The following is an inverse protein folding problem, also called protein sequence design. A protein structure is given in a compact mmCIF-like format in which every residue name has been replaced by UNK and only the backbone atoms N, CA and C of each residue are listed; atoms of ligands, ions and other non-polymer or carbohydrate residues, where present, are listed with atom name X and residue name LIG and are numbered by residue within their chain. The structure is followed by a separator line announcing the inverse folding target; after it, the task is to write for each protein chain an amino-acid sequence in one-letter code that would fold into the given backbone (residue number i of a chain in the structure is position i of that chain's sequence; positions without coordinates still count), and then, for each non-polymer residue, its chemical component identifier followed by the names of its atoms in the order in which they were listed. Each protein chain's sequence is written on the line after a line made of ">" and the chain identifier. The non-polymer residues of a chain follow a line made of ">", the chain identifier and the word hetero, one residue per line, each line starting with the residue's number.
data_IF_349814956471
#
_entry.id   IF_349814956471
#
_cell.length_a   1.000
_cell.length_b   1.000
_cell.length_c   1.000
_cell.angle_alpha   90.00
_cell.angle_beta   90.00
_cell.angle_gamma   90.00
#
_symmetry.space_group_name_H-M   'P 1'
#
loop_
_entity.id
_entity.type
_entity.pdbx_description
1 polymer ?
#
# COMPACT_ATOMS: atom_id res chain seq x y z
N UNK A 1 -16.82 -33.94 -94.13
CA UNK A 1 -18.19 -34.08 -94.24
C UNK A 1 -18.28 -32.43 -93.30
N UNK A 2 -19.17 -31.62 -93.64
CA UNK A 2 -20.00 -30.13 -93.08
C UNK A 2 -19.08 -29.29 -92.67
N UNK A 3 -18.85 -27.86 -93.44
CA UNK A 3 -19.94 -26.56 -93.46
C UNK A 3 -20.20 -26.70 -91.78
N UNK A 4 -20.31 -25.06 -90.84
CA UNK A 4 -20.42 -23.72 -91.22
C UNK A 4 -19.84 -23.06 -90.67
N UNK A 5 -19.46 -21.50 -90.91
CA UNK A 5 -19.86 -20.61 -90.73
C UNK A 5 -20.49 -20.11 -89.20
N UNK A 6 -19.98 -18.64 -88.38
CA UNK A 6 -19.50 -17.21 -88.74
C UNK A 6 -19.02 -16.81 -88.06
N UNK A 7 -18.56 -15.67 -87.73
CA UNK A 7 -18.63 -14.27 -86.92
C UNK A 7 -19.00 -13.99 -85.74
N UNK A 8 -18.29 -13.08 -84.32
CA UNK A 8 -18.15 -11.76 -84.38
C UNK A 8 -17.85 -11.16 -83.65
N UNK A 9 -17.75 -10.01 -83.89
CA UNK A 9 -16.56 -8.56 -83.11
C UNK A 9 -16.04 -9.12 -81.36
N UNK A 10 -14.97 -8.17 -81.26
CA UNK A 10 -15.30 -6.95 -80.83
C UNK A 10 -13.96 -7.58 -79.02
N UNK A 11 -13.26 -6.77 -78.95
CA UNK A 11 -12.57 -6.21 -78.04
C UNK A 11 -11.19 -7.17 -77.42
N UNK A 12 -10.23 -6.01 -77.17
CA UNK A 12 -10.11 -4.74 -76.83
C UNK A 12 -8.45 -4.63 -75.67
N UNK A 13 -8.05 -4.07 -76.16
CA UNK A 13 -6.47 -3.96 -75.68
C UNK A 13 -6.81 -3.10 -74.60
N UNK A 14 -6.93 -4.22 -73.02
CA UNK A 14 -6.81 -3.78 -72.08
C UNK A 14 -5.45 -3.20 -71.70
N UNK A 15 -5.19 -2.40 -71.58
CA UNK A 15 -3.90 -1.77 -70.68
C UNK A 15 -4.25 -1.68 -69.32
N UNK A 16 -3.93 -2.38 -68.61
CA UNK A 16 -4.40 -2.67 -67.06
C UNK A 16 -3.42 -1.65 -66.42
N UNK A 17 -4.09 -0.09 -66.57
CA UNK A 17 -3.17 0.82 -65.57
C UNK A 17 -3.28 0.12 -64.34
N UNK A 18 -2.15 0.13 -63.69
CA UNK A 18 -1.75 0.18 -62.43
C UNK A 18 -1.42 0.62 -61.83
N UNK A 19 -2.69 1.23 -60.91
CA UNK A 19 -3.12 1.86 -59.75
C UNK A 19 -3.30 1.75 -58.63
N UNK A 20 -2.29 0.98 -57.71
CA UNK A 20 -2.21 1.27 -56.45
C UNK A 20 -1.03 1.37 -55.87
N UNK A 21 -1.27 2.87 -55.44
CA UNK A 21 -1.01 3.80 -54.16
C UNK A 21 -0.95 2.76 -53.01
N UNK A 22 0.65 2.72 -53.22
CA UNK A 22 0.91 1.50 -51.83
C UNK A 22 1.20 2.99 -50.84
N UNK A 23 0.24 3.37 -50.11
CA UNK A 23 -0.05 4.26 -49.42
C UNK A 23 1.23 4.04 -48.19
N UNK A 24 2.20 4.58 -47.78
CA UNK A 24 2.74 4.03 -46.78
C UNK A 24 2.49 4.60 -45.60
N UNK A 25 2.41 3.74 -44.49
CA UNK A 25 2.23 3.73 -43.18
C UNK A 25 3.14 4.03 -42.81
N UNK A 26 2.94 4.91 -41.88
CA UNK A 26 4.20 5.16 -41.28
C UNK A 26 3.91 4.84 -39.72
N UNK A 27 4.17 4.21 -38.96
CA UNK A 27 4.21 3.60 -37.79
C UNK A 27 3.86 4.51 -36.23
N UNK A 28 2.77 4.13 -35.74
CA UNK A 28 2.85 5.87 -34.71
C UNK A 28 4.30 5.75 -34.01
N UNK A 29 4.92 6.44 -33.73
CA UNK A 29 6.60 6.89 -32.96
C UNK A 29 5.26 7.18 -31.42
N UNK A 30 5.56 6.76 -30.62
CA UNK A 30 5.02 6.95 -29.29
C UNK A 30 6.06 7.89 -28.69
N UNK A 31 6.45 8.69 -28.68
CA UNK A 31 6.98 10.01 -28.13
C UNK A 31 6.66 9.92 -26.85
N UNK A 32 7.17 10.12 -25.57
CA UNK A 32 6.83 10.28 -24.15
C UNK A 32 6.19 11.17 -24.22
N UNK A 33 5.37 11.60 -23.46
CA UNK A 33 4.04 12.47 -22.93
C UNK A 33 5.35 14.01 -21.83
N UNK A 34 5.73 15.10 -22.06
CA UNK A 34 6.59 16.10 -21.78
C UNK A 34 5.96 16.08 -20.28
N UNK A 35 4.93 15.59 -19.75
CA UNK A 35 4.83 15.52 -18.27
C UNK A 35 5.23 14.00 -17.95
N UNK A 36 5.35 13.16 -18.30
CA UNK A 36 6.02 11.69 -17.80
C UNK A 36 7.80 11.89 -17.73
N UNK A 37 8.14 12.89 -18.91
CA UNK A 37 9.33 12.90 -18.75
C UNK A 37 10.04 13.72 -17.31
N UNK A 38 8.93 14.84 -17.56
CA UNK A 38 9.28 15.32 -16.09
C UNK A 38 9.20 15.11 -14.51
N UNK A 39 8.20 14.34 -14.60
CA UNK A 39 7.71 13.39 -13.33
C UNK A 39 9.12 12.27 -13.05
N UNK A 40 9.52 11.72 -14.17
CA UNK A 40 10.80 10.90 -14.33
C UNK A 40 12.00 11.70 -14.04
N UNK A 41 12.14 12.51 -14.00
CA UNK A 41 12.75 13.79 -13.78
C UNK A 41 13.33 13.91 -12.09
N UNK A 42 12.16 14.48 -11.82
CA UNK A 42 12.05 14.81 -10.36
C UNK A 42 12.01 13.79 -9.68
N UNK A 43 11.71 12.68 -10.40
CA UNK A 43 11.51 11.53 -8.73
C UNK A 43 12.71 10.76 -9.35
N UNK A 44 13.47 10.83 -9.88
CA UNK A 44 14.82 10.35 -9.76
C UNK A 44 15.60 11.04 -8.69
N UNK A 45 15.65 12.19 -9.03
CA UNK A 45 16.18 13.67 -8.05
C UNK A 45 16.11 13.29 -6.91
N UNK A 46 14.67 13.30 -6.19
CA UNK A 46 14.01 12.59 -5.32
C UNK A 46 14.98 11.51 -4.29
N UNK A 47 14.76 10.49 -5.36
CA UNK A 47 14.84 8.84 -4.61
C UNK A 47 16.48 8.59 -4.98
N UNK A 48 17.07 9.56 -5.84
CA UNK A 48 18.80 9.51 -5.25
C UNK A 48 18.97 10.36 -4.11
N UNK A 49 17.97 10.97 -3.54
CA UNK A 49 18.45 11.80 -2.28
C UNK A 49 18.72 13.10 -2.64
N UNK A 50 18.90 13.75 -3.84
CA UNK A 50 19.69 15.02 -4.75
C UNK A 50 18.88 16.36 -4.22
N UNK A 51 17.22 16.20 -4.10
CA UNK A 51 16.57 16.65 -3.34
C UNK A 51 16.26 16.11 -2.12
N UNK A 52 16.45 16.96 -1.13
CA UNK A 52 16.42 16.59 0.33
C UNK A 52 14.43 16.42 0.82
N UNK A 53 14.48 15.62 1.77
CA UNK A 53 12.83 16.17 2.25
C UNK A 53 12.95 17.98 2.52
N UNK A 54 12.01 18.33 2.41
CA UNK A 54 10.88 19.83 2.49
C UNK A 54 11.76 21.00 1.73
N UNK A 55 12.79 20.23 0.53
CA UNK A 55 13.06 21.36 -0.62
C UNK A 55 12.23 21.71 -1.41
N UNK A 56 11.84 23.21 -1.46
CA UNK A 56 11.31 24.21 -2.45
C UNK A 56 11.51 23.51 -3.51
N UNK A 57 10.87 22.77 -4.28
CA UNK A 57 11.00 22.63 -6.05
C UNK A 57 10.55 24.05 -6.38
N UNK A 58 10.81 24.36 -7.74
CA UNK A 58 10.53 25.80 -8.66
C UNK A 58 8.90 25.89 -8.61
N UNK A 59 8.07 26.81 -8.94
CA UNK A 59 6.97 27.02 -8.97
C UNK A 59 6.34 26.48 -10.34
N UNK A 60 5.25 26.66 -10.40
CA UNK A 60 4.40 26.12 -11.74
C UNK A 60 5.18 26.72 -13.06
N UNK A 61 5.00 28.58 -12.77
CA UNK A 61 5.70 28.58 -13.79
C UNK A 61 7.44 28.97 -14.11
N UNK A 62 7.92 28.95 -13.09
CA UNK A 62 9.14 28.91 -13.26
C UNK A 62 10.02 27.43 -14.12
N UNK A 63 9.27 26.41 -13.63
CA UNK A 63 9.68 24.93 -13.75
C UNK A 63 8.93 25.02 -15.69
N UNK A 64 8.17 25.72 -16.20
CA UNK A 64 7.15 25.76 -17.66
C UNK A 64 8.39 26.71 -18.45
N UNK A 65 8.97 27.97 -17.38
CA UNK A 65 9.89 28.67 -18.37
C UNK A 65 11.03 27.77 -18.75
N UNK A 66 12.02 27.25 -17.43
CA UNK A 66 12.88 26.40 -17.32
C UNK A 66 12.80 25.77 -18.49
N UNK A 67 11.70 24.46 -18.22
CA UNK A 67 11.85 23.35 -18.88
C UNK A 67 10.96 23.72 -20.58
N UNK A 68 10.61 24.79 -20.67
CA UNK A 68 10.21 25.08 -21.87
C UNK A 68 9.11 24.42 -22.26
N UNK A 69 8.08 24.21 -21.52
CA UNK A 69 6.96 23.71 -21.58
C UNK A 69 5.32 24.56 -21.07
N UNK A 70 4.80 23.71 -21.20
CA UNK A 70 3.47 24.71 -20.89
C UNK A 70 2.92 24.19 -19.46
N UNK A 71 2.59 25.61 -18.55
CA UNK A 71 2.27 25.03 -17.21
C UNK A 71 0.97 24.21 -16.99
N UNK A 72 0.06 23.89 -18.04
CA UNK A 72 -0.55 22.73 -17.87
C UNK A 72 -0.09 21.43 -17.73
N UNK A 73 1.23 21.31 -18.75
CA UNK A 73 2.01 20.30 -18.51
C UNK A 73 2.70 20.01 -17.26
N UNK A 74 3.37 21.12 -16.90
CA UNK A 74 3.75 20.80 -15.19
C UNK A 74 3.33 20.61 -14.43
N UNK A 75 1.99 20.96 -14.70
CA UNK A 75 0.47 21.19 -13.03
C UNK A 75 0.20 19.29 -13.34
N UNK A 76 -0.07 18.87 -14.14
CA UNK A 76 0.27 17.53 -14.18
C UNK A 76 1.47 16.55 -13.92
N UNK A 77 2.51 16.96 -14.24
CA UNK A 77 3.71 15.90 -13.80
C UNK A 77 3.71 16.31 -11.88
N UNK A 78 3.05 17.18 -11.98
CA UNK A 78 3.56 17.61 -10.09
C UNK A 78 2.54 17.07 -9.59
N UNK A 79 0.52 16.67 -10.05
CA UNK A 79 -0.02 15.97 -9.46
C UNK A 79 0.41 14.61 -9.49
N UNK A 80 1.01 13.63 -10.85
CA UNK A 80 1.55 12.53 -10.46
C UNK A 80 2.70 12.56 -9.13
N UNK A 81 3.39 13.01 -8.82
CA UNK A 81 4.24 13.29 -7.69
C UNK A 81 3.80 13.58 -6.59
N UNK A 82 2.95 13.98 -6.61
CA UNK A 82 2.00 14.42 -5.26
C UNK A 82 0.95 12.80 -5.27
N UNK A 83 0.87 12.50 -5.96
CA UNK A 83 -0.22 11.31 -5.97
C UNK A 83 0.63 9.76 -5.47
N UNK A 84 2.00 10.20 -6.14
CA UNK A 84 3.24 9.10 -5.56
C UNK A 84 3.82 9.80 -4.36
N UNK A 85 2.98 10.80 -3.13
CA UNK A 85 3.73 11.16 -1.73
C UNK A 85 5.27 11.23 -1.97
N UNK A 86 5.57 11.60 -3.18
CA UNK A 86 6.84 12.69 -3.68
C UNK A 86 7.04 14.09 -3.20
N UNK A 87 6.16 14.64 -3.36
CA UNK A 87 5.87 16.01 -3.22
C UNK A 87 4.36 16.61 -2.43
N UNK A 88 4.46 17.51 -1.80
CA UNK A 88 2.87 18.38 -1.60
C UNK A 88 3.28 19.42 -2.05
N UNK A 89 1.88 20.06 -1.97
CA UNK A 89 1.70 21.42 -2.57
C UNK A 89 1.69 22.22 -1.08
N UNK A 90 1.89 22.89 -0.72
CA UNK A 90 1.69 24.42 0.13
C UNK A 90 1.18 25.48 -0.68
N UNK A 91 -0.23 25.67 -0.02
CA UNK A 91 -0.89 27.54 -0.77
C UNK A 91 -0.46 28.27 0.11
N UNK A 92 -0.60 29.40 -0.43
CA UNK A 92 -0.47 30.72 -0.14
C UNK A 92 1.01 31.21 -0.57
N UNK A 93 1.09 32.73 -0.71
CA UNK A 93 2.46 33.28 -0.50
C UNK A 93 3.98 32.44 -0.08
N UNK A 94 4.89 32.47 -0.76
CA UNK A 94 5.73 31.83 -0.34
C UNK A 94 5.72 29.78 -0.56
N UNK A 95 4.41 29.68 -0.77
CA UNK A 95 3.97 28.22 -1.05
C UNK A 95 5.03 27.59 -2.20
N UNK A 96 4.04 26.71 -3.07
CA UNK A 96 4.49 25.62 -3.69
C UNK A 96 4.82 24.26 -3.53
N UNK A 97 5.35 23.46 -4.93
CA UNK A 97 5.84 22.37 -4.05
C UNK A 97 7.20 21.92 -3.21
N UNK A 98 6.63 21.00 -2.76
CA UNK A 98 8.16 20.26 -1.83
C UNK A 98 7.75 18.94 -1.75
N UNK A 99 9.30 19.06 -1.62
CA UNK A 99 9.93 17.61 -1.78
C UNK A 99 9.31 16.73 -0.65
N UNK A 100 8.51 15.63 -0.46
CA UNK A 100 8.28 14.46 0.43
C UNK A 100 8.74 13.01 0.87
N UNK A 101 9.40 12.96 1.83
CA UNK A 101 9.83 11.45 1.98
C UNK A 101 8.17 10.53 1.69
N UNK A 102 8.54 9.02 0.53
CA UNK A 102 7.21 8.62 0.37
C UNK A 102 7.00 7.93 1.67
N UNK A 103 5.82 7.97 1.94
CA UNK A 103 4.94 7.50 3.11
C UNK A 103 4.14 6.40 3.03
N UNK A 104 4.17 5.16 4.02
CA UNK A 104 4.11 3.81 3.49
C UNK A 104 2.36 4.08 3.54
N UNK A 105 1.52 5.38 4.27
CA UNK A 105 0.46 5.01 3.98
C UNK A 105 -0.13 5.22 2.35
N UNK A 106 0.55 6.23 1.84
CA UNK A 106 0.10 6.23 0.21
C UNK A 106 0.05 4.62 -0.42
N UNK A 107 1.09 4.20 -0.30
CA UNK A 107 0.80 2.42 -0.96
C UNK A 107 -0.43 1.69 -0.49
N UNK A 108 -0.16 1.89 1.00
CA UNK A 108 -2.23 1.41 1.76
C UNK A 108 -2.90 1.62 1.35
N UNK A 109 -2.95 2.93 0.55
CA UNK A 109 -4.43 3.39 0.19
C UNK A 109 -5.23 2.03 -1.23
N UNK A 110 -3.84 2.09 -1.72
CA UNK A 110 -4.02 1.15 -2.86
C UNK A 110 -3.95 -0.23 -2.61
N UNK A 111 -3.12 -0.59 -1.80
CA UNK A 111 -3.43 -2.20 -1.28
C UNK A 111 -4.92 -2.33 -0.61
N UNK A 112 -5.25 -1.67 0.22
CA UNK A 112 -6.74 -1.61 0.56
C UNK A 112 -7.53 -1.52 0.04
N UNK A 113 -7.72 -0.71 -1.28
CA UNK A 113 -8.58 -1.10 -2.57
C UNK A 113 -8.32 -2.08 -3.22
N UNK A 114 -7.16 -2.78 -3.45
CA UNK A 114 -7.19 -4.27 -3.73
C UNK A 114 -7.29 -5.58 -3.16
N UNK A 115 -7.18 -4.92 -1.59
CA UNK A 115 -7.89 -6.38 -0.02
C UNK A 115 -9.41 -5.99 -0.60
N UNK A 116 -9.52 -5.13 -0.51
CA UNK A 116 -11.18 -5.11 -1.14
C UNK A 116 -11.65 -5.68 -2.04
N UNK A 117 -11.26 -5.23 -3.17
CA UNK A 117 -11.84 -6.21 -4.54
C UNK A 117 -11.68 -7.78 -4.49
N UNK A 118 -10.20 -7.73 -3.67
CA UNK A 118 -10.21 -9.75 -3.46
C UNK A 118 -10.57 -10.61 -2.16
N UNK A 119 -11.57 -9.51 -1.75
CA UNK A 119 -12.27 -9.70 -0.06
C UNK A 119 -11.65 -10.59 0.16
N UNK A 120 -10.28 -9.86 0.23
CA UNK A 120 -9.37 -10.69 1.46
C UNK A 120 -9.87 -10.45 3.24
N UNK A 121 -9.81 -11.74 3.52
CA UNK A 121 -10.37 -11.95 5.16
C UNK A 121 -9.05 -10.87 6.11
N UNK A 122 -9.89 -11.35 7.40
CA UNK A 122 -9.01 -10.78 8.73
C UNK A 122 -7.94 -11.93 8.99
N UNK A 123 -8.05 -13.65 8.75
CA UNK A 123 -7.83 -14.31 8.57
C UNK A 123 -6.33 -14.71 8.06
N UNK A 124 -7.13 -14.55 6.28
CA UNK A 124 -5.61 -14.14 5.70
C UNK A 124 -4.23 -13.05 6.04
N UNK A 125 -5.35 -11.73 6.59
CA UNK A 125 -4.25 -11.12 7.10
C UNK A 125 -3.46 -10.98 8.32
N UNK A 126 -3.86 -12.33 9.18
CA UNK A 126 -3.19 -12.68 10.19
C UNK A 126 -2.53 -13.51 10.38
N UNK A 127 -2.63 -14.25 9.15
CA UNK A 127 -1.94 -15.74 8.88
C UNK A 127 -0.15 -14.82 8.20
N UNK A 128 -0.53 -14.06 7.03
CA UNK A 128 0.34 -13.30 6.92
C UNK A 128 1.49 -12.67 7.97
N UNK A 129 0.64 -11.91 8.72
CA UNK A 129 1.35 -10.87 9.81
C UNK A 129 1.86 -12.28 10.66
N UNK A 130 1.67 -13.30 10.68
CA UNK A 130 2.41 -14.46 11.38
C UNK A 130 3.24 -14.83 11.05
N UNK A 131 3.43 -14.99 9.43
CA UNK A 131 4.82 -15.39 8.96
C UNK A 131 5.97 -14.20 8.61
N UNK A 132 5.45 -12.73 8.44
CA UNK A 132 6.29 -11.73 8.74
C UNK A 132 7.03 -11.56 10.07
N UNK A 133 5.87 -11.33 11.31
CA UNK A 133 6.34 -11.17 12.39
C UNK A 133 7.50 -12.39 12.87
N UNK A 134 7.11 -13.56 12.55
CA UNK A 134 8.15 -14.82 13.39
C UNK A 134 9.66 -14.64 12.23
N UNK A 135 9.37 -14.43 11.31
CA UNK A 135 10.60 -13.42 10.33
C UNK A 135 11.49 -12.91 11.00
N UNK A 136 10.56 -12.07 11.49
CA UNK A 136 11.44 -10.63 12.19
C UNK A 136 11.94 -10.86 13.53
N UNK A 137 11.39 -11.47 14.24
CA UNK A 137 11.76 -11.94 15.52
C UNK A 137 12.69 -12.74 15.62
N UNK A 138 13.05 -13.65 14.98
CA UNK A 138 14.14 -14.41 14.33
C UNK A 138 15.23 -13.42 14.15
N UNK A 139 15.07 -12.52 13.03
CA UNK A 139 16.11 -11.94 12.83
C UNK A 139 16.60 -10.79 13.81
N UNK A 140 15.55 -10.29 15.09
CA UNK A 140 15.96 -9.35 16.15
C UNK A 140 16.73 -10.08 16.92
N UNK A 141 16.38 -11.86 17.14
CA UNK A 141 17.21 -12.33 18.28
C UNK A 141 18.69 -12.33 17.97
N UNK A 142 18.98 -12.69 16.40
CA UNK A 142 20.16 -12.61 15.81
C UNK A 142 21.09 -11.68 16.08
N UNK A 143 20.25 -10.21 15.82
CA UNK A 143 21.22 -8.92 15.13
C UNK A 143 20.63 -7.60 16.09
N UNK A 144 19.58 -7.67 17.24
CA UNK A 144 18.69 -6.62 17.83
C UNK A 144 19.87 -6.06 18.25
N UNK A 145 20.14 -4.44 18.59
CA UNK A 145 20.75 -3.43 19.25
C UNK A 145 19.85 -3.26 20.77
N UNK A 146 21.04 -2.36 21.55
CA UNK A 146 20.49 -2.33 22.98
C UNK A 146 19.41 -1.46 22.73
N UNK A 147 18.89 -0.74 21.98
CA UNK A 147 18.62 0.11 21.52
C UNK A 147 17.29 -0.06 20.99
N UNK A 148 17.06 -1.28 20.27
CA UNK A 148 15.71 -2.11 19.85
C UNK A 148 15.34 -2.26 21.17
N UNK A 149 16.29 -3.82 21.91
CA UNK A 149 15.48 -4.32 22.92
C UNK A 149 15.00 -3.30 23.84
N UNK A 150 15.35 -2.11 24.29
CA UNK A 150 15.12 -1.50 24.89
C UNK A 150 13.30 -0.66 24.57
N UNK A 151 13.31 -0.07 23.13
CA UNK A 151 11.87 0.17 22.66
C UNK A 151 11.17 -0.92 23.01
N UNK A 152 11.60 -2.49 23.14
CA UNK A 152 10.38 -3.09 22.76
C UNK A 152 10.36 -3.69 24.34
N UNK A 153 11.41 -3.16 25.63
CA UNK A 153 10.86 -3.68 26.55
C UNK A 153 9.83 -2.10 27.42
N UNK A 154 10.07 -0.93 26.80
CA UNK A 154 9.52 0.03 26.92
C UNK A 154 8.30 0.05 26.40
N UNK A 155 8.06 -0.76 25.62
CA UNK A 155 6.25 -0.97 24.67
C UNK A 155 5.57 -2.36 25.48
N UNK A 156 6.36 -2.58 26.33
CA UNK A 156 5.99 -3.96 27.51
C UNK A 156 5.74 -3.52 28.92
N UNK A 157 6.07 -2.59 29.21
CA UNK A 157 5.88 -1.53 30.44
C UNK A 157 4.75 -0.63 30.26
N UNK A 158 4.63 -0.01 29.44
CA UNK A 158 3.41 1.01 29.31
C UNK A 158 2.09 -0.16 28.54
N UNK A 159 2.37 -1.60 28.20
CA UNK A 159 1.16 -2.12 28.43
C UNK A 159 1.33 -2.91 29.74
N UNK A 160 1.53 -2.99 30.41
CA UNK A 160 1.41 -3.06 31.89
C UNK A 160 0.87 -2.10 32.80
N UNK A 161 1.01 -0.62 32.70
CA UNK A 161 0.98 0.27 33.26
C UNK A 161 -0.77 0.83 32.27
N UNK A 162 -1.22 0.22 31.37
CA UNK A 162 -2.46 0.03 30.58
C UNK A 162 -3.33 -0.71 30.69
N UNK A 163 -3.03 -2.03 31.75
CA UNK A 163 -3.70 -3.05 32.12
C UNK A 163 -5.31 -2.48 32.38
N UNK A 164 -5.36 -1.59 32.40
CA UNK A 164 -6.76 -1.32 33.00
C UNK A 164 -7.75 0.09 31.89
N UNK A 165 -6.50 -0.15 31.12
CA UNK A 165 -7.04 0.96 30.06
C UNK A 165 -6.89 0.29 28.93
N UNK A 166 -7.96 0.58 27.74
CA UNK A 166 -7.79 -0.48 26.42
C UNK A 166 -7.18 0.38 25.16
N UNK A 167 -7.50 1.29 25.11
CA UNK A 167 -6.35 2.49 24.20
C UNK A 167 -5.58 2.48 24.62
N UNK A 168 -4.26 2.65 25.72
CA UNK A 168 -3.35 2.48 26.17
C UNK A 168 -2.85 1.24 25.72
N UNK A 169 -3.59 -0.10 26.30
CA UNK A 169 -3.29 -1.42 25.93
C UNK A 169 -3.13 -1.61 24.54
N UNK A 170 -3.82 -1.43 23.70
CA UNK A 170 -3.62 -2.03 22.30
C UNK A 170 -3.12 -1.04 21.47
N UNK A 171 -2.70 -0.04 21.59
CA UNK A 171 -1.63 1.32 21.19
C UNK A 171 -0.39 0.77 21.22
N UNK A 172 0.07 0.09 22.61
CA UNK A 172 1.04 -0.25 23.15
C UNK A 172 1.56 -1.87 22.37
N UNK A 173 0.71 -2.32 22.27
CA UNK A 173 0.64 -3.65 21.73
C UNK A 173 0.92 -3.59 20.25
N UNK A 174 0.28 -2.29 19.64
CA UNK A 174 0.64 -2.21 17.84
C UNK A 174 1.98 -1.60 18.29
N UNK A 175 2.23 -0.98 19.28
CA UNK A 175 3.63 -0.59 18.77
C UNK A 175 4.75 -1.32 19.35
N UNK A 176 4.67 -2.49 20.05
CA UNK A 176 5.44 -3.77 20.36
C UNK A 176 5.68 -4.18 18.36
N UNK A 177 4.69 -4.64 18.18
CA UNK A 177 4.39 -5.47 17.29
C UNK A 177 5.71 -4.47 15.33
N UNK A 178 5.64 -3.43 15.50
CA UNK A 178 6.29 -2.15 14.98
C UNK A 178 7.80 -2.10 15.58
N UNK A 179 8.25 -2.25 16.42
CA UNK A 179 9.30 -2.29 17.38
C UNK A 179 10.21 -3.69 16.76
N UNK A 180 9.32 -4.70 17.22
CA UNK A 180 10.00 -5.72 16.61
C UNK A 180 10.41 -5.84 15.13
N UNK A 181 9.21 -5.51 13.88
CA UNK A 181 9.99 -5.30 12.96
C UNK A 181 11.24 -4.63 12.64
N UNK A 182 11.17 -3.70 13.68
CA UNK A 182 12.31 -2.39 13.22
C UNK A 182 13.94 -3.29 13.75
N UNK A 183 13.70 -3.86 14.93
CA UNK A 183 14.22 -4.70 15.32
C UNK A 183 15.06 -6.05 14.48
N UNK A 184 14.27 -6.65 13.78
CA UNK A 184 14.68 -7.14 12.35
C UNK A 184 15.95 -7.03 11.53
N UNK A 185 16.29 -5.60 11.87
CA UNK A 185 17.13 -4.72 10.75
C UNK A 185 17.11 -4.60 9.26
N UNK A 186 16.03 -5.13 8.65
CA UNK A 186 15.48 -5.71 7.47
C UNK A 186 13.89 -4.37 7.34
N UNK A 187 14.50 -3.08 6.54
CA UNK A 187 13.37 -2.10 5.93
C UNK A 187 12.59 -2.29 5.48
N UNK A 188 12.27 -4.15 4.28
CA UNK A 188 10.98 -3.91 3.63
C UNK A 188 10.21 -5.39 5.32
N UNK A 189 10.83 -5.74 5.88
CA UNK A 189 9.81 -6.37 7.24
C UNK A 189 9.66 -5.13 8.05
N UNK A 190 10.56 -4.25 8.16
CA UNK A 190 9.47 -3.36 8.96
C UNK A 190 8.47 -2.18 8.35
N UNK A 191 8.41 -1.84 6.94
CA UNK A 191 7.57 -1.14 6.09
C UNK A 191 6.27 -2.27 5.88
N UNK A 192 6.65 -3.63 5.76
CA UNK A 192 5.32 -4.40 5.54
C UNK A 192 4.55 -4.61 6.87
N UNK A 193 5.16 -4.66 8.10
CA UNK A 193 4.60 -4.19 9.36
C UNK A 193 3.87 -3.45 9.63
N UNK A 194 4.57 -2.23 9.28
CA UNK A 194 3.84 -1.00 9.31
C UNK A 194 2.16 -0.89 8.51
N UNK A 195 2.64 -1.50 7.30
CA UNK A 195 1.44 -1.59 6.63
C UNK A 195 0.23 -2.64 7.11
N UNK A 196 0.51 -3.98 7.75
CA UNK A 196 -0.25 -4.48 8.15
C UNK A 196 -0.82 -3.90 9.36
N UNK A 197 0.01 -3.18 10.46
CA UNK A 197 -0.68 -2.40 11.79
C UNK A 197 -1.72 -2.16 11.13
N UNK A 198 -1.65 -1.20 10.23
CA UNK A 198 -2.59 0.03 9.52
C UNK A 198 -4.27 -0.82 9.24
N UNK A 199 -3.74 -2.19 8.43
CA UNK A 199 -4.92 -3.03 8.16
C UNK A 199 -6.02 -3.64 9.34
N UNK A 200 -4.99 -3.61 10.10
CA UNK A 200 -5.73 -4.11 11.21
C UNK A 200 -5.91 -3.95 12.75
N UNK A 201 -5.57 -2.82 12.50
CA UNK A 201 -6.22 -1.63 13.57
C UNK A 201 -7.41 -1.20 12.59
N UNK A 202 -7.58 -1.05 11.64
CA UNK A 202 -9.19 -0.38 11.53
C UNK A 202 -9.72 -1.98 11.08
N UNK A 203 -9.40 -3.16 10.80
CA UNK A 203 -10.27 -3.80 11.27
C UNK A 203 -10.83 -4.56 12.43
N UNK A 204 -9.84 -4.11 13.45
CA UNK A 204 -10.35 -4.58 14.65
C UNK A 204 -10.58 -3.56 15.84
N UNK A 205 -10.56 -1.95 15.08
CA UNK A 205 -10.92 -0.54 15.84
C UNK A 205 -12.43 -0.63 16.53
N UNK A 206 -12.49 -0.50 17.85
CA UNK A 206 -13.80 -0.14 18.72
C UNK A 206 -13.92 -1.77 19.46
N UNK A 207 -13.10 -2.99 18.98
CA UNK A 207 -13.39 -3.88 19.65
C UNK A 207 -12.10 -4.14 21.55
N UNK A 208 -13.29 -4.22 22.13
CA UNK A 208 -12.51 -4.02 23.77
C UNK A 208 -11.99 -5.65 23.54
N UNK A 209 -11.04 -5.82 24.72
CA UNK A 209 -10.74 -7.61 25.14
C UNK A 209 -10.87 -7.21 26.82
N UNK A 210 -11.02 -8.36 26.99
CA UNK A 210 -11.31 -8.89 28.11
C UNK A 210 -9.75 -8.72 29.37
N UNK A 211 -9.60 -8.32 30.58
CA UNK A 211 -8.69 -8.27 31.46
C UNK A 211 -7.88 -9.52 31.45
N UNK A 212 -8.46 -10.61 31.53
CA UNK A 212 -7.78 -11.91 31.25
C UNK A 212 -6.93 -11.99 29.83
N UNK A 213 -7.67 -11.68 28.60
CA UNK A 213 -6.89 -11.41 27.60
C UNK A 213 -5.68 -10.19 27.83
N UNK A 214 -5.26 -9.32 28.38
CA UNK A 214 -4.51 -8.64 27.91
C UNK A 214 -3.54 -9.29 28.89
N UNK A 215 -3.83 -9.77 30.05
CA UNK A 215 -2.46 -10.17 30.75
C UNK A 215 -1.96 -11.37 30.54
N UNK A 216 -2.78 -12.29 29.93
CA UNK A 216 -2.09 -13.42 28.77
C UNK A 216 -1.28 -12.53 27.83
N UNK A 217 -2.26 -11.96 26.96
CA UNK A 217 -0.93 -10.94 25.60
C UNK A 217 0.19 -10.32 26.22
N UNK A 218 0.34 -9.72 27.53
CA UNK A 218 1.38 -9.03 28.24
C UNK A 218 2.21 -10.40 28.49
N UNK A 219 2.05 -11.36 29.14
CA UNK A 219 2.32 -12.42 29.38
C UNK A 219 3.70 -13.08 28.21
N UNK A 220 2.50 -13.00 26.93
CA UNK A 220 3.23 -13.68 25.62
C UNK A 220 4.15 -12.61 25.00
N UNK A 221 4.22 -11.54 25.25
CA UNK A 221 4.54 -10.39 24.80
C UNK A 221 5.99 -10.35 25.35
N UNK A 222 6.32 -10.95 27.04
CA UNK A 222 7.35 -11.24 27.56
C UNK A 222 8.28 -12.02 27.46
N UNK A 223 7.20 -13.06 26.54
CA UNK A 223 8.22 -14.24 26.27
C UNK A 223 8.82 -13.86 24.85
N UNK A 224 8.11 -13.28 24.29
CA UNK A 224 9.12 -13.37 22.79
C UNK A 224 10.36 -12.24 23.20
N UNK A 225 9.92 -10.88 24.29
CA UNK A 225 11.46 -10.29 24.19
C UNK A 225 12.52 -11.12 24.77
N UNK A 226 11.78 -12.02 26.06
CA UNK A 226 12.95 -13.20 26.55
C UNK A 226 13.79 -13.65 26.21
N UNK A 227 13.01 -14.44 24.83
CA UNK A 227 13.82 -14.98 23.52
C UNK A 227 14.55 -14.56 22.84
N UNK A 228 14.35 -12.95 23.04
CA UNK A 228 15.17 -11.96 21.64
C UNK A 228 16.52 -11.75 22.70
N UNK A 229 16.22 -11.09 24.19
CA UNK A 229 17.40 -10.72 25.23
C UNK A 229 18.15 -12.25 25.23
N UNK A 230 17.81 -13.57 25.18
CA UNK A 230 18.65 -14.52 25.09
C UNK A 230 19.46 -15.20 23.59
N UNK A 231 19.26 -14.46 22.50
CA UNK A 231 19.47 -14.68 21.61
C UNK A 231 19.37 -16.33 21.04
N UNK A 232 17.82 -15.99 21.28
CA UNK A 232 17.47 -17.18 20.75
C UNK A 232 16.47 -17.37 19.40
N UNK A 233 17.04 -17.50 18.34
CA UNK A 233 16.23 -17.21 17.42
C UNK A 233 15.05 -18.41 16.57
N UNK A 234 14.89 -18.90 17.21
CA UNK A 234 13.53 -20.13 16.71
C UNK A 234 12.64 -20.18 18.10
N UNK A 235 13.06 -20.32 19.20
CA UNK A 235 12.66 -19.64 20.65
C UNK A 235 11.54 -18.08 20.40
N UNK A 236 12.56 -17.17 19.50
CA UNK A 236 11.62 -15.93 19.17
C UNK A 236 10.81 -16.20 18.49
N UNK A 237 10.99 -17.02 17.09
CA UNK A 237 9.94 -16.98 16.10
C UNK A 237 8.66 -17.70 16.68
N UNK A 238 8.79 -19.40 17.40
CA UNK A 238 8.58 -19.79 18.04
C UNK A 238 7.32 -18.85 18.87
N UNK A 239 7.81 -18.17 19.88
CA UNK A 239 7.07 -17.46 20.98
C UNK A 239 6.08 -16.33 20.40
N UNK A 240 6.37 -15.65 19.27
CA UNK A 240 5.69 -14.72 18.16
C UNK A 240 4.53 -15.45 17.50
N UNK A 241 4.53 -16.74 17.13
CA UNK A 241 3.62 -18.34 16.43
C UNK A 241 2.61 -18.83 17.32
N UNK A 242 3.50 -18.45 18.71
CA UNK A 242 2.10 -18.83 20.10
C UNK A 242 1.03 -17.41 20.31
N UNK A 243 1.78 -16.68 20.18
CA UNK A 243 1.63 -15.40 20.76
C UNK A 243 -0.06 -14.57 19.92
N UNK A 244 0.15 -15.12 18.31
CA UNK A 244 -0.51 -14.62 17.38
C UNK A 244 -1.84 -15.95 17.11
N UNK A 245 -1.14 -16.76 17.39
CA UNK A 245 -2.52 -17.84 17.17
C UNK A 245 -3.15 -17.45 18.72
N UNK A 246 -2.98 -17.31 19.61
CA UNK A 246 -3.98 -17.36 20.67
C UNK A 246 -4.44 -15.87 20.83
N UNK A 247 -4.40 -14.92 20.19
CA UNK A 247 -4.48 -13.79 19.61
C UNK A 247 -5.92 -13.62 18.28
N UNK A 248 -5.63 -14.55 17.58
CA UNK A 248 -6.91 -14.90 16.53
C UNK A 248 -8.07 -15.90 17.55
N UNK A 249 -7.26 -16.92 18.21
CA UNK A 249 -8.27 -17.94 18.96
C UNK A 249 -9.07 -16.55 19.87
N UNK A 250 -8.45 -15.91 20.75
CA UNK A 250 -9.30 -14.86 21.55
C UNK A 250 -10.41 -14.50 20.89
N UNK A 251 -9.76 -13.53 19.92
CA UNK A 251 -10.40 -12.73 18.64
C UNK A 251 -11.51 -13.57 18.13
N UNK A 252 -11.68 -14.65 17.72
CA UNK A 252 -12.61 -15.41 17.34
C UNK A 252 -13.83 -16.12 18.59
N UNK A 253 -13.26 -16.52 19.63
CA UNK A 253 -13.82 -16.59 21.00
C UNK A 253 -15.05 -15.27 20.97
N UNK A 254 -14.75 -14.06 20.73
CA UNK A 254 -15.14 -13.15 21.65
C UNK A 254 -15.88 -12.54 20.29
N UNK A 255 -15.67 -12.23 18.80
CA UNK A 255 -16.52 -12.22 17.74
C UNK A 255 -15.89 -13.54 16.45
N UNK A 256 -16.92 -13.60 16.34
CA UNK A 256 -16.56 -15.36 15.75
C UNK A 256 -16.89 -15.39 14.35
N UNK A 257 -17.54 -13.94 13.78
CA UNK A 257 -17.91 -14.17 12.63
C UNK A 257 -16.73 -12.67 11.81
N UNK A 258 -15.90 -12.34 12.89
CA UNK A 258 -14.91 -11.60 12.67
C UNK A 258 -13.44 -11.37 11.46
N UNK A 259 -13.47 -12.67 11.74
CA UNK A 259 -12.37 -13.61 10.83
C UNK A 259 -12.45 -13.74 9.65
N UNK A 260 -14.06 -13.81 9.10
CA UNK A 260 -14.55 -14.08 7.97
C UNK A 260 -15.14 -12.89 7.21
N UNK A 261 -14.61 -11.40 8.13
CA UNK A 261 -15.42 -10.03 7.79
C UNK A 261 -13.90 -9.87 6.50
N UNK A 262 -15.22 -9.37 5.07
CA UNK A 262 -13.92 -9.38 3.84
C UNK A 262 -13.83 -7.89 4.02
N UNK A 263 -12.84 -7.93 3.12
CA UNK A 263 -13.03 -6.18 2.65
C UNK A 263 -12.32 -5.24 3.67
N UNK A 264 -11.02 -5.34 4.58
CA UNK A 264 -10.81 -4.61 5.19
C UNK A 264 -11.27 -3.08 5.75
N UNK A 265 -13.07 -3.40 6.11
CA UNK A 265 -13.56 -1.81 6.18
C UNK A 265 -12.36 -0.74 6.38
N UNK A 266 -12.66 0.54 5.68
CA UNK A 266 -12.69 1.52 5.42
C UNK A 266 -14.47 2.08 6.37
N UNK A 267 -14.06 2.57 7.64
CA UNK A 267 -15.34 3.01 8.59
C UNK A 267 -15.21 4.80 7.32
N UNK A 268 -15.28 4.43 5.98
CA UNK A 268 -15.73 5.79 5.30
C UNK A 268 -17.24 6.25 6.05
N UNK A 269 -17.44 7.44 6.90
CA UNK A 269 -18.75 7.44 7.18
C UNK A 269 -19.78 7.72 6.19
N UNK A 270 -19.10 8.52 4.81
CA UNK A 270 -19.61 8.70 3.50
C UNK A 270 -20.70 7.44 3.15
N UNK A 271 -20.11 5.95 3.12
CA UNK A 271 -20.84 5.16 2.15
C UNK A 271 -21.06 4.47 3.65
N UNK A 272 -21.40 5.08 4.72
CA UNK A 272 -22.28 4.42 5.79
C UNK A 272 -24.23 5.54 5.54
N UNK A 273 -24.05 6.22 5.04
CA UNK A 273 -25.08 7.66 4.38
C UNK A 273 -25.71 6.77 2.97
N UNK A 274 -25.11 6.46 2.17
CA UNK A 274 -25.35 5.99 0.86
C UNK A 274 -25.81 4.48 1.08
N UNK A 275 -25.49 3.64 2.08
CA UNK A 275 -26.52 2.15 2.49
C UNK A 275 -27.44 2.05 3.10
N UNK A 276 -27.32 3.33 3.89
CA UNK A 276 -28.52 3.60 4.82
C UNK A 276 -29.75 4.08 3.74
N UNK A 277 -29.40 4.98 2.85
CA UNK A 277 -30.34 5.31 1.80
C UNK A 277 -30.81 4.55 1.12
N UNK A 278 -29.85 3.39 0.44
CA UNK A 278 -30.18 2.11 -0.26
C UNK A 278 -31.79 1.37 0.57
N UNK A 279 -31.46 1.12 1.61
CA UNK A 279 -32.14 -0.21 2.40
C UNK A 279 -33.44 0.57 2.91
N UNK A 280 -33.61 1.99 2.86
CA UNK A 280 -35.18 2.75 3.29
C UNK A 280 -35.81 3.35 1.70
N UNK A 281 -35.53 2.79 0.67
CA UNK A 281 -35.96 2.87 -0.55
C UNK A 281 -36.68 1.78 -0.98
N UNK A 282 -36.73 0.52 -0.28
CA UNK A 282 -37.72 -0.81 -1.03
C UNK A 282 -39.09 -0.54 -0.44
N UNK A 283 -39.75 -0.61 -1.38
CA UNK A 283 -41.67 -0.57 -1.27
C UNK A 283 -42.01 -1.81 -0.57
N UNK A 284 -42.42 -1.92 0.79
CA UNK A 284 -42.89 -2.97 1.36
C UNK A 284 -43.96 -3.31 0.47
N UNK A 285 -43.83 -4.83 -0.02
CA UNK A 285 -44.93 -5.59 -0.47
C UNK A 285 -45.71 -6.38 0.51
#
# INVERSE_FOLDING_TARGET
>A
MSRDSASDRSRGFSVTRTNSNSEVRLASIRTPRAADLVVAHIRHKIISREYAEGTRLPTETEMADQLNISRPTVREALRILEAEGLIVTRPGPGGGPRVCSPDVKTVMHSLTNLFQYERVTLAELLEARETLEAASARRAAMQATAEDIDALRQSIERMRAGLKDDDVFWTENANFHQSLGAASGNKVLYTMMTALRELIYRSTAGLSGNDQGRTETLAEHTAILGAIEARDPEGAAAAVRVHLLNSERRLNEENPQLLQLTGLSEADPLLRIATDFAVSSAPAD
#
